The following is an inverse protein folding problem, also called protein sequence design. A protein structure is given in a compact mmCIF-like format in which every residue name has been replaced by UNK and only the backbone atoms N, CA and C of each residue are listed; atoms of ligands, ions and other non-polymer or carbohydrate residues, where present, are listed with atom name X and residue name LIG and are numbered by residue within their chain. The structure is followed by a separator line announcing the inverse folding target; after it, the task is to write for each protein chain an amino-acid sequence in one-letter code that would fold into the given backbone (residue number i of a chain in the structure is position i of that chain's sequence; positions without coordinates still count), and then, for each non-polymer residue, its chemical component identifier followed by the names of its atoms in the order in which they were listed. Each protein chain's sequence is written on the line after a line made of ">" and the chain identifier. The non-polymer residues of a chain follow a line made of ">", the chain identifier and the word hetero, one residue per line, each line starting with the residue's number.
data_IF_937535072088
#
_entry.id   IF_937535072088
#
_cell.length_a   1.000
_cell.length_b   1.000
_cell.length_c   1.000
_cell.angle_alpha   90.00
_cell.angle_beta   90.00
_cell.angle_gamma   90.00
#
_symmetry.space_group_name_H-M   'P 1'
#
loop_
_entity.id
_entity.type
_entity.pdbx_description
1 polymer ?
#
# COMPACT_ATOMS: atom_id res chain seq x y z
N UNK A 1 -13.29 13.25 -42.48
CA UNK A 1 -12.54 12.69 -41.39
C UNK A 1 -12.51 13.42 -40.27
N UNK A 2 -13.25 13.39 -38.69
CA UNK A 2 -13.59 14.58 -38.03
C UNK A 2 -12.14 14.36 -37.04
N UNK A 3 -11.54 15.79 -37.35
CA UNK A 3 -10.27 16.06 -36.16
C UNK A 3 -10.86 15.57 -34.57
N UNK A 4 -10.14 15.00 -33.92
CA UNK A 4 -9.87 14.60 -32.31
C UNK A 4 -9.61 15.75 -32.17
N UNK A 5 -10.31 16.38 -31.73
CA UNK A 5 -10.26 17.74 -30.70
C UNK A 5 -9.75 17.64 -29.40
N UNK A 6 -8.37 17.52 -29.55
CA UNK A 6 -8.16 17.25 -27.97
C UNK A 6 -8.46 18.62 -26.99
N UNK A 7 -8.87 18.15 -26.00
CA UNK A 7 -9.67 19.33 -25.02
C UNK A 7 -8.05 19.40 -24.04
N UNK A 8 -7.88 20.83 -24.49
CA UNK A 8 -7.07 21.51 -23.67
C UNK A 8 -7.17 20.97 -21.75
N UNK A 9 -6.24 20.65 -21.15
CA UNK A 9 -6.42 19.57 -20.01
C UNK A 9 -6.80 20.64 -18.92
N UNK A 10 -6.74 21.99 -18.85
CA UNK A 10 -6.69 23.10 -17.99
C UNK A 10 -8.15 23.47 -18.01
N UNK A 11 -8.96 23.15 -18.74
CA UNK A 11 -10.24 23.44 -18.76
C UNK A 11 -11.24 22.84 -17.33
N UNK A 12 -10.60 21.71 -17.03
CA UNK A 12 -11.69 20.73 -16.50
C UNK A 12 -11.35 21.84 -14.64
N UNK A 13 -13.18 21.59 -13.91
CA UNK A 13 -12.17 21.69 -12.84
C UNK A 13 -11.75 20.98 -12.18
N UNK A 14 -10.90 21.29 -10.94
CA UNK A 14 -9.64 20.48 -9.96
C UNK A 14 -11.13 19.92 -8.92
N UNK A 15 -11.59 18.42 -9.34
CA UNK A 15 -12.44 17.99 -8.56
C UNK A 15 -11.47 17.35 -7.28
N UNK A 16 -11.53 18.40 -6.16
CA UNK A 16 -11.34 17.95 -4.57
C UNK A 16 -11.89 17.01 -4.31
N UNK A 17 -12.48 16.02 -4.40
CA UNK A 17 -13.14 14.84 -3.82
C UNK A 17 -14.44 13.83 -4.93
N UNK A 18 -13.50 12.90 -5.89
CA UNK A 18 -14.61 11.93 -6.52
C UNK A 18 -15.30 11.24 -5.19
N UNK A 19 -16.26 10.69 -6.14
CA UNK A 19 -17.18 9.44 -5.09
C UNK A 19 -17.26 7.90 -6.04
N UNK A 20 -17.20 8.48 -7.54
CA UNK A 20 -17.36 7.76 -7.98
C UNK A 20 -16.39 7.33 -9.32
N UNK A 21 -15.77 6.49 -9.74
CA UNK A 21 -15.03 6.18 -11.63
C UNK A 21 -16.50 6.07 -12.59
N UNK A 22 -16.74 6.68 -13.84
CA UNK A 22 -17.46 6.69 -14.51
C UNK A 22 -16.78 6.37 -15.71
N UNK A 23 -17.10 5.18 -16.56
CA UNK A 23 -17.27 4.61 -17.63
C UNK A 23 -18.28 4.81 -18.61
N UNK A 24 -18.13 5.57 -19.80
CA UNK A 24 -19.17 5.14 -20.78
C UNK A 24 -19.26 3.75 -21.85
N UNK A 25 -20.60 3.34 -21.32
CA UNK A 25 -20.73 2.07 -21.76
C UNK A 25 -21.23 2.43 -23.75
N UNK A 26 -21.31 1.07 -23.86
CA UNK A 26 -21.60 1.48 -25.67
C UNK A 26 -22.91 1.65 -26.39
N UNK A 27 -23.82 1.67 -25.05
CA UNK A 27 -25.35 1.71 -25.76
C UNK A 27 -25.32 3.42 -25.31
N UNK A 28 -24.43 4.39 -25.30
CA UNK A 28 -24.20 5.55 -24.79
C UNK A 28 -25.18 5.78 -23.33
N UNK A 29 -25.27 4.97 -22.30
CA UNK A 29 -25.58 4.98 -21.12
C UNK A 29 -23.68 5.01 -20.31
N UNK A 30 -23.96 5.97 -18.97
CA UNK A 30 -22.30 5.83 -18.17
C UNK A 30 -22.94 4.77 -17.17
N UNK A 31 -21.83 4.08 -16.72
CA UNK A 31 -21.94 2.72 -15.79
C UNK A 31 -20.73 3.92 -14.49
N UNK A 32 -21.17 3.58 -13.13
CA UNK A 32 -20.33 3.68 -12.15
C UNK A 32 -19.86 2.97 -11.23
N UNK A 33 -18.86 2.96 -10.86
CA UNK A 33 -18.09 2.56 -9.38
C UNK A 33 -17.70 3.19 -8.32
N UNK A 34 -18.20 2.76 -7.25
CA UNK A 34 -17.84 3.33 -5.92
C UNK A 34 -16.36 3.63 -5.85
N UNK A 35 -15.55 4.62 -5.63
CA UNK A 35 -14.06 4.47 -5.25
C UNK A 35 -13.78 3.46 -4.27
N UNK A 36 -14.51 3.48 -3.10
CA UNK A 36 -14.87 1.91 -2.74
C UNK A 36 -14.02 0.61 -2.59
N UNK A 37 -15.49 0.16 -3.95
CA UNK A 37 -15.31 -0.95 -4.38
C UNK A 37 -14.03 -0.69 -5.93
N UNK A 38 -13.41 -0.25 -5.90
CA UNK A 38 -12.22 0.63 -6.92
C UNK A 38 -11.18 0.29 -6.35
N UNK A 39 -11.03 0.75 -4.70
CA UNK A 39 -10.01 0.05 -3.62
C UNK A 39 -9.87 -1.14 -3.49
N UNK A 40 -10.61 -1.93 -3.40
CA UNK A 40 -10.82 -3.32 -3.32
C UNK A 40 -10.91 -4.32 -4.44
N UNK A 41 -11.04 -3.97 -5.82
CA UNK A 41 -10.26 -4.19 -6.77
C UNK A 41 -8.99 -4.42 -6.88
N UNK A 42 -7.91 -3.02 -6.32
CA UNK A 42 -6.88 -3.05 -6.29
C UNK A 42 -6.18 -3.88 -4.86
N UNK A 43 -5.75 -5.35 -5.66
CA UNK A 43 -5.40 -5.94 -4.51
C UNK A 43 -4.21 -5.40 -3.41
N UNK A 44 -3.70 -4.71 -4.38
CA UNK A 44 -2.00 -4.11 -3.39
C UNK A 44 -2.93 -2.26 -3.01
N UNK A 45 -3.52 -2.82 -1.61
CA UNK A 45 -3.64 -1.44 -1.15
C UNK A 45 -2.83 -0.12 -1.33
N UNK A 46 -1.86 -0.59 -1.66
CA UNK A 46 -0.49 0.79 -2.24
C UNK A 46 0.58 -0.21 -2.74
N UNK A 47 0.81 0.86 -3.85
CA UNK A 47 2.19 0.31 -4.77
C UNK A 47 2.71 1.46 -4.65
N UNK A 48 3.78 2.12 -3.63
CA UNK A 48 4.28 2.91 -2.83
C UNK A 48 6.04 2.99 -2.80
N UNK A 49 6.67 4.02 -3.71
CA UNK A 49 7.79 4.50 -3.47
C UNK A 49 7.79 5.22 -2.03
N UNK A 50 7.28 4.59 -0.78
CA UNK A 50 7.48 5.51 0.24
C UNK A 50 8.69 4.86 1.13
N UNK A 51 9.32 5.82 1.20
CA UNK A 51 10.68 5.88 2.01
C UNK A 51 10.46 5.37 3.33
N UNK A 52 10.99 4.27 3.80
CA UNK A 52 10.83 3.31 5.13
C UNK A 52 11.89 3.94 6.09
N UNK A 53 11.85 5.07 7.10
CA UNK A 53 13.21 4.53 7.55
C UNK A 53 13.67 3.83 8.33
N UNK A 54 12.89 3.35 9.43
CA UNK A 54 12.61 1.84 10.25
C UNK A 54 11.70 0.66 9.73
N UNK A 55 11.99 -0.21 9.41
CA UNK A 55 10.66 -1.54 9.38
C UNK A 55 10.16 -1.97 10.63
N UNK A 56 10.75 -1.52 11.69
CA UNK A 56 9.90 -1.95 13.00
C UNK A 56 8.58 -0.57 12.91
N UNK A 57 8.70 0.81 12.71
CA UNK A 57 7.97 1.11 11.99
C UNK A 57 7.27 1.38 11.12
N UNK A 58 7.07 0.36 9.95
CA UNK A 58 6.34 0.12 8.46
C UNK A 58 4.97 -0.02 9.45
N UNK A 59 4.41 -0.40 10.27
CA UNK A 59 3.18 -0.51 10.59
C UNK A 59 2.14 1.17 11.03
N UNK A 60 3.22 2.06 11.10
CA UNK A 60 2.45 3.31 11.10
C UNK A 60 2.81 4.47 9.92
N UNK A 61 2.90 3.75 9.08
CA UNK A 61 3.62 4.07 7.69
C UNK A 61 2.57 3.89 6.19
N UNK A 62 2.39 2.28 6.31
CA UNK A 62 1.28 1.29 5.51
C UNK A 62 -0.05 0.96 6.16
N UNK A 63 -0.65 0.74 5.27
CA UNK A 63 -1.87 0.39 5.35
C UNK A 63 -2.75 -0.61 5.88
N UNK A 64 -3.60 -1.16 6.34
CA UNK A 64 -3.53 -2.40 6.57
C UNK A 64 -4.10 -3.02 4.83
N UNK A 65 -3.86 -4.52 5.25
CA UNK A 65 -3.46 -5.63 4.13
C UNK A 65 -2.50 -5.90 3.81
N UNK A 66 -1.93 -6.10 2.48
CA UNK A 66 -0.25 -6.11 1.80
C UNK A 66 -0.02 -4.81 1.24
N UNK A 67 1.24 -4.63 1.48
CA UNK A 67 1.76 -3.54 1.19
C UNK A 67 3.44 -4.04 0.43
N UNK A 68 3.96 -3.78 -0.70
CA UNK A 68 5.23 -4.16 -1.37
C UNK A 68 5.89 -2.95 -1.51
N UNK A 69 7.39 -2.76 -1.12
CA UNK A 69 7.72 -1.26 -0.95
C UNK A 69 9.28 -1.84 -1.22
N UNK A 70 10.09 -0.99 -1.69
CA UNK A 70 11.13 -1.03 -1.83
C UNK A 70 11.84 -0.17 -0.54
N UNK A 71 13.37 -0.90 -0.22
CA UNK A 71 14.18 -0.29 0.97
C UNK A 71 15.20 -0.40 0.76
N UNK A 72 15.83 0.94 1.09
CA UNK A 72 17.42 1.43 1.01
C UNK A 72 17.81 1.87 2.24
N UNK A 73 18.67 1.17 3.19
CA UNK A 73 19.47 2.12 4.39
C UNK A 73 18.20 2.15 5.75
N UNK A 74 17.25 1.24 5.31
CA UNK A 74 16.51 1.21 6.34
C UNK A 74 16.82 0.73 7.56
N UNK A 75 16.73 1.13 8.32
CA UNK A 75 16.55 0.55 9.90
C UNK A 75 16.17 -1.01 10.22
N UNK A 76 16.61 -1.14 10.94
CA UNK A 76 15.93 -3.15 11.52
C UNK A 76 15.66 -3.95 10.55
N UNK A 77 16.19 -3.31 9.35
CA UNK A 77 16.33 -3.95 8.05
C UNK A 77 17.34 -5.24 7.90
N UNK A 78 17.32 -6.74 7.31
CA UNK A 78 18.68 -7.50 7.78
C UNK A 78 19.32 -6.86 5.85
N UNK A 79 18.79 -6.64 5.24
CA UNK A 79 19.26 -5.98 4.26
C UNK A 79 19.80 -4.54 3.64
N UNK A 80 20.44 -4.29 3.41
CA UNK A 80 20.71 -2.49 2.59
C UNK A 80 19.90 -2.53 1.85
N UNK A 81 19.94 -2.86 1.00
CA UNK A 81 18.50 -2.88 0.05
C UNK A 81 17.91 -3.89 -0.80
N UNK A 82 16.67 -3.67 -1.17
CA UNK A 82 15.83 -4.36 -1.64
C UNK A 82 14.69 -4.12 -1.71
N UNK A 83 13.55 -5.77 -1.61
CA UNK A 83 12.16 -5.41 -1.25
C UNK A 83 11.57 -5.25 -0.12
N UNK A 84 10.36 -4.91 0.56
CA UNK A 84 9.90 -5.87 1.96
C UNK A 84 8.43 -5.66 1.31
N UNK A 85 7.78 -7.18 1.63
CA UNK A 85 6.74 -7.25 1.42
C UNK A 85 6.21 -7.03 3.23
N UNK A 86 5.03 -6.19 3.05
CA UNK A 86 4.56 -6.12 4.93
C UNK A 86 3.49 -6.48 5.03
N UNK A 87 2.49 -7.08 5.36
CA UNK A 87 0.96 -7.62 5.82
C UNK A 87 1.03 -7.23 6.95
N UNK A 88 -0.17 -6.08 7.04
CA UNK A 88 -0.79 -6.12 8.62
C UNK A 88 -2.51 -5.95 8.86
N UNK A 89 -2.97 -6.74 9.66
CA UNK A 89 -4.05 -6.81 9.85
C UNK A 89 -4.74 -5.51 10.19
N UNK A 90 -4.71 -4.94 11.03
CA UNK A 90 -5.56 -3.48 11.55
C UNK A 90 -4.81 -2.43 10.73
N UNK A 91 -5.27 -1.16 11.27
CA UNK A 91 -5.35 0.15 10.09
C UNK A 91 -4.19 0.39 10.59
N UNK A 92 -3.16 1.51 9.92
CA UNK A 92 -1.90 2.22 10.02
C UNK A 92 -2.20 2.88 11.92
N UNK A 93 -0.78 2.49 11.99
CA UNK A 93 -0.68 2.91 13.79
C UNK A 93 -1.29 1.76 14.91
N UNK A 94 -2.41 0.75 14.35
CA UNK A 94 -3.34 0.60 15.42
C UNK A 94 -2.01 -0.76 16.14
N UNK A 95 -1.90 -0.66 17.67
CA UNK A 95 -1.32 -1.32 18.02
C UNK A 95 -1.92 -1.99 19.08
N UNK A 96 -3.52 -2.75 18.92
CA UNK A 96 -4.40 -2.96 19.53
C UNK A 96 -4.31 -4.90 19.44
N UNK A 97 -4.43 -5.26 20.83
CA UNK A 97 -3.67 -7.11 21.19
C UNK A 97 -4.64 -8.16 19.73
N UNK A 98 -5.21 -7.41 18.84
CA UNK A 98 -5.22 -8.02 17.90
C UNK A 98 -4.49 -7.87 16.35
N UNK A 99 -3.67 -7.02 16.25
CA UNK A 99 -3.02 -6.57 15.18
C UNK A 99 -1.66 -7.97 15.30
N UNK A 100 -1.21 -8.03 14.29
CA UNK A 100 -0.42 -9.17 13.62
C UNK A 100 0.27 -8.51 12.35
N UNK A 101 1.32 -8.50 12.16
CA UNK A 101 2.22 -9.03 10.78
C UNK A 101 3.02 -9.68 10.47
N UNK A 102 3.56 -9.45 9.37
CA UNK A 102 4.21 -10.26 8.50
C UNK A 102 4.93 -9.49 7.77
N UNK A 103 6.43 -10.06 7.62
CA UNK A 103 7.61 -9.24 6.76
C UNK A 103 8.12 -10.04 6.35
N UNK A 104 8.35 -10.00 4.82
CA UNK A 104 9.41 -10.59 4.29
C UNK A 104 10.31 -9.41 3.38
N UNK A 105 11.56 -9.78 3.80
CA UNK A 105 12.48 -8.82 3.32
C UNK A 105 13.27 -9.56 2.15
N UNK A 106 13.60 -9.12 0.88
CA UNK A 106 14.30 -9.77 0.04
C UNK A 106 15.39 -8.76 -1.06
N UNK A 107 16.43 -9.39 -1.24
CA UNK A 107 17.42 -8.75 -2.18
C UNK A 107 18.18 -10.24 -2.81
N UNK A 108 19.04 -9.96 -2.09
CA UNK A 108 20.56 -11.16 -2.28
C UNK A 108 20.16 -12.87 -1.41
N UNK A 109 19.45 -12.06 -0.41
CA UNK A 109 18.94 -13.53 0.51
C UNK A 109 17.63 -12.90 0.98
N UNK A 110 16.86 -13.89 1.04
CA UNK A 110 15.49 -13.76 1.71
C UNK A 110 15.31 -13.97 3.16
N UNK A 111 14.48 -12.87 4.05
CA UNK A 111 14.48 -13.13 5.06
C UNK A 111 13.01 -12.49 5.48
N UNK A 112 12.30 -13.56 6.67
CA UNK A 112 10.91 -13.11 7.05
C UNK A 112 11.02 -13.17 9.15
N UNK A 113 9.89 -12.15 9.41
CA UNK A 113 9.79 -12.09 10.80
C UNK A 113 8.13 -11.87 10.69
N UNK A 114 7.97 -12.13 11.97
CA UNK A 114 6.59 -11.54 12.50
C UNK A 114 6.51 -10.74 13.45
N UNK A 115 5.01 -9.39 13.24
CA UNK A 115 5.11 -8.95 14.69
C UNK A 115 3.70 -8.55 14.80
N UNK A 116 3.81 -8.73 16.48
CA UNK A 116 2.52 -8.45 17.45
C UNK A 116 2.32 -7.33 18.19
N UNK A 117 1.08 -7.35 18.43
CA UNK A 117 0.95 -6.27 19.47
C UNK A 117 0.96 -6.93 21.09
N UNK A 118 1.65 -5.67 21.72
CA UNK A 118 1.75 -6.08 23.52
C UNK A 118 0.39 -4.79 23.85
N UNK A 119 -0.51 -4.40 23.19
CA UNK A 119 -1.49 -3.40 24.05
C UNK A 119 -1.02 -1.95 23.14
N UNK A 120 0.91 -1.56 23.63
CA UNK A 120 1.25 -0.61 23.20
C UNK A 120 1.82 0.19 22.11
N UNK A 121 2.54 -1.15 21.93
CA UNK A 121 3.43 -1.67 20.97
C UNK A 121 3.45 -2.46 19.89
N UNK A 122 3.95 -2.47 18.95
CA UNK A 122 4.79 -4.21 17.66
C UNK A 122 5.74 -4.30 18.27
N UNK A 123 5.45 -5.30 19.13
CA UNK A 123 7.46 -6.01 18.85
C UNK A 123 7.38 -7.25 17.67
N UNK A 124 8.40 -7.48 17.29
CA UNK A 124 9.24 -8.04 16.31
C UNK A 124 9.71 -9.31 16.91
N UNK A 125 9.31 -10.79 15.94
CA UNK A 125 10.53 -11.07 15.98
C UNK A 125 11.82 -11.24 15.52
N UNK A 126 13.05 -11.55 15.62
CA UNK A 126 14.65 -11.73 15.46
C UNK A 126 14.00 -12.37 13.53
N UNK A 127 14.98 -11.53 12.88
CA UNK A 127 14.73 -12.12 11.52
C UNK A 127 15.38 -13.59 11.21
N UNK A 128 15.01 -14.44 10.37
CA UNK A 128 15.08 -15.76 9.79
C UNK A 128 14.95 -15.57 8.32
N UNK A 129 16.41 -15.85 8.07
CA UNK A 129 16.58 -16.48 6.61
C UNK A 129 16.15 -17.76 6.36
N UNK A 130 15.57 -17.69 4.50
CA UNK A 130 14.86 -18.63 4.41
C UNK A 130 15.81 -19.22 3.25
#
# INVERSE_FOLDING_TARGET
>A
MAEKQDIAMNQFPVVTSMKYVYGEKTDSGQAKMELPSLSALLSIKGIGITSLNDLNEAYKVLNEGLSVVYIGKTENSPIEYGVCIHVQRSSKGDTSGSQFIFQMVSGRLTYIREGYSNGDAILYTNWRQI
#
